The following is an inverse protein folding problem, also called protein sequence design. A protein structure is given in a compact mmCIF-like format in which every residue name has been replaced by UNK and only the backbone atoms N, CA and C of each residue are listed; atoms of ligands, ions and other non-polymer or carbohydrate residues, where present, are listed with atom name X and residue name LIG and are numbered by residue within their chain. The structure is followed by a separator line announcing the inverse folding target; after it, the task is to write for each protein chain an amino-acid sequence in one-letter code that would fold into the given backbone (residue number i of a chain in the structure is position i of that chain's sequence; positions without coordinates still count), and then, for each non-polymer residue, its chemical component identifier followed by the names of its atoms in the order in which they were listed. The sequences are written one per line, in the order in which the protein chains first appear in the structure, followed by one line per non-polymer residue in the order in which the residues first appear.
data_IF_695875218700
#
_entry.id   IF_695875218700
#
_cell.length_a   1.000
_cell.length_b   1.000
_cell.length_c   1.000
_cell.angle_alpha   90.00
_cell.angle_beta   90.00
_cell.angle_gamma   90.00
#
_symmetry.space_group_name_H-M   'P 1'
#
loop_
_entity.id
_entity.type
_entity.pdbx_description
1 polymer ?
#
# COMPACT_ATOMS: atom_id res chain seq x y z
N UNK A 1 -0.60 5.25 42.05
CA UNK A 1 -0.95 4.35 40.61
C UNK A 1 -1.05 5.26 39.82
N UNK A 2 0.43 5.41 38.49
CA UNK A 2 -0.17 6.34 37.51
C UNK A 2 -0.75 6.07 36.58
N UNK A 3 -1.94 6.24 36.17
CA UNK A 3 -2.55 5.44 34.82
C UNK A 3 -2.10 5.95 33.27
N UNK A 4 -1.16 4.55 33.13
CA UNK A 4 -0.52 4.14 31.71
C UNK A 4 -1.36 4.55 30.97
N UNK A 5 -1.22 6.00 30.19
CA UNK A 5 -2.05 6.08 29.10
C UNK A 5 -3.03 5.06 28.39
N UNK A 6 -4.15 5.00 27.95
CA UNK A 6 -4.83 3.97 27.63
C UNK A 6 -3.91 3.32 26.04
N UNK A 7 -2.85 2.34 25.97
CA UNK A 7 -2.01 2.37 24.48
C UNK A 7 -3.31 2.48 23.44
N UNK A 8 -4.45 1.29 23.60
CA UNK A 8 -5.16 1.84 22.44
C UNK A 8 -6.23 2.72 22.21
N UNK A 9 -6.62 3.59 22.89
CA UNK A 9 -7.15 4.63 22.77
C UNK A 9 -5.96 6.23 21.94
N UNK A 10 -4.83 5.53 22.26
CA UNK A 10 -3.37 6.86 21.55
C UNK A 10 -2.94 5.83 20.53
N UNK A 11 -3.61 4.67 20.02
CA UNK A 11 -2.91 3.80 18.87
C UNK A 11 -4.49 4.46 17.76
N UNK A 12 -5.32 4.60 18.31
CA UNK A 12 -6.55 4.94 17.48
C UNK A 12 -6.73 6.19 17.09
N UNK A 13 -6.14 7.21 17.96
CA UNK A 13 -5.76 8.38 17.61
C UNK A 13 -4.85 8.24 16.67
N UNK A 14 -3.91 8.03 16.89
CA UNK A 14 -2.69 7.90 15.87
C UNK A 14 -3.55 7.31 14.28
N UNK A 15 -4.00 6.49 14.10
CA UNK A 15 -4.52 6.23 13.11
C UNK A 15 -5.57 7.14 12.22
N UNK A 16 -6.31 7.81 13.13
CA UNK A 16 -7.58 8.79 13.07
C UNK A 16 -6.75 10.25 12.14
N UNK A 17 -5.67 10.48 12.97
CA UNK A 17 -4.51 11.28 12.52
C UNK A 17 -4.30 10.67 10.80
N UNK A 18 -3.38 9.55 10.85
CA UNK A 18 -2.90 9.40 9.81
C UNK A 18 -4.06 9.45 8.94
N UNK A 19 -5.46 8.92 8.50
CA UNK A 19 -6.04 8.73 7.47
C UNK A 19 -7.24 9.74 7.48
N UNK A 20 -6.76 10.67 8.34
CA UNK A 20 -7.82 12.05 8.23
C UNK A 20 -6.56 13.19 6.99
N UNK A 21 -4.77 12.91 7.22
CA UNK A 21 -3.99 13.64 7.15
C UNK A 21 -3.54 13.07 5.57
N UNK A 22 -3.96 11.34 4.54
CA UNK A 22 -3.81 10.92 4.11
C UNK A 22 -5.26 11.70 2.96
N UNK A 23 -6.66 11.19 3.36
CA UNK A 23 -7.39 11.91 3.02
C UNK A 23 -7.24 13.06 2.76
N UNK A 24 -6.93 14.65 3.34
CA UNK A 24 -6.89 15.71 2.96
C UNK A 24 -5.41 15.65 1.75
N UNK A 25 -4.10 14.92 1.63
CA UNK A 25 -3.54 15.19 0.99
C UNK A 25 -3.74 14.55 -0.84
N UNK A 26 -4.73 13.51 -0.47
CA UNK A 26 -5.46 12.78 -1.96
C UNK A 26 -6.98 13.27 -2.28
N UNK A 27 -7.37 14.35 -1.86
CA UNK A 27 -8.70 14.57 -1.68
C UNK A 27 -9.23 14.98 -3.19
N UNK A 28 -8.38 15.55 -4.01
CA UNK A 28 -8.63 15.49 -5.42
C UNK A 28 -8.39 14.16 -6.41
N UNK A 29 -7.43 13.86 -5.73
CA UNK A 29 -6.97 11.92 -6.07
C UNK A 29 -8.40 11.04 -6.77
N UNK A 30 -8.20 10.48 -7.50
CA UNK A 30 -9.26 9.68 -7.97
C UNK A 30 -8.53 8.03 -8.44
N UNK A 31 -9.16 7.12 -8.51
CA UNK A 31 -8.66 5.54 -8.71
C UNK A 31 -9.24 5.60 -10.34
N UNK A 32 -8.07 5.13 -10.84
CA UNK A 32 -8.12 4.88 -12.60
C UNK A 32 -9.52 3.66 -12.86
N UNK A 33 -10.11 3.10 -12.04
CA UNK A 33 -11.52 2.57 -12.51
C UNK A 33 -12.56 3.24 -13.06
N UNK A 34 -13.40 2.63 -13.40
CA UNK A 34 -14.29 3.52 -14.42
C UNK A 34 -15.47 3.63 -12.90
N UNK A 35 -15.57 3.35 -12.16
CA UNK A 35 -15.93 4.23 -10.71
C UNK A 35 -15.20 5.34 -9.96
N UNK A 36 -14.13 5.63 -10.74
CA UNK A 36 -13.87 7.02 -10.48
C UNK A 36 -14.17 7.18 -8.93
N UNK A 37 -13.93 6.07 -7.73
CA UNK A 37 -13.55 6.46 -6.41
C UNK A 37 -12.74 7.19 -5.86
N UNK A 38 -12.90 7.76 -4.87
CA UNK A 38 -12.22 8.78 -3.85
C UNK A 38 -10.68 7.82 -3.86
N UNK A 39 -9.72 7.76 -4.05
CA UNK A 39 -7.81 7.39 -3.73
C UNK A 39 -7.97 7.23 -2.21
N UNK A 40 -8.53 7.49 -1.53
CA UNK A 40 -8.57 7.43 0.09
C UNK A 40 -8.84 5.76 0.13
N UNK A 41 -9.95 5.39 -0.35
CA UNK A 41 -10.88 3.96 -0.33
C UNK A 41 -9.68 2.80 -0.28
N UNK A 42 -8.61 3.40 -1.47
CA UNK A 42 -7.24 2.44 -1.59
C UNK A 42 -6.52 2.01 -0.11
N UNK A 43 -6.46 3.49 0.44
CA UNK A 43 -5.48 3.83 1.36
C UNK A 43 -5.89 2.82 2.34
N UNK A 44 -7.12 2.86 3.06
CA UNK A 44 -8.22 2.20 3.83
C UNK A 44 -8.09 0.81 3.79
N UNK A 45 -8.38 0.31 2.36
CA UNK A 45 -8.39 -1.00 1.91
C UNK A 45 -7.09 -1.71 2.26
N UNK A 46 -5.39 -1.10 1.70
CA UNK A 46 -4.41 -1.33 2.12
C UNK A 46 -4.15 -1.64 3.94
N UNK A 47 -4.54 -0.41 4.15
CA UNK A 47 -4.08 -0.48 5.80
C UNK A 47 -4.94 -1.42 6.63
N UNK A 48 -6.46 -1.82 6.11
CA UNK A 48 -7.12 -3.24 6.66
C UNK A 48 -6.58 -4.20 6.34
N UNK A 49 -6.17 -5.04 4.99
CA UNK A 49 -5.41 -5.76 4.56
C UNK A 49 -4.38 -6.02 5.72
N UNK A 50 -3.54 -4.98 5.95
CA UNK A 50 -2.37 -5.15 6.60
C UNK A 50 -2.59 -5.53 8.03
N UNK A 51 -3.53 -4.32 8.68
CA UNK A 51 -4.34 -4.78 10.56
C UNK A 51 -4.63 -6.14 10.09
N UNK A 52 -5.65 -7.08 9.05
CA UNK A 52 -6.07 -8.30 9.40
C UNK A 52 -5.15 -9.36 9.47
N UNK A 53 -3.63 -9.09 8.87
CA UNK A 53 -2.85 -9.75 8.59
C UNK A 53 -1.66 -10.13 9.68
N UNK A 54 -1.83 -8.91 10.72
CA UNK A 54 -1.14 -8.77 12.01
C UNK A 54 -1.68 -9.57 13.06
N UNK A 55 -0.78 -10.09 13.44
CA UNK A 55 -1.03 -11.01 14.74
C UNK A 55 -0.14 -10.07 16.33
N UNK A 56 -0.29 -9.13 16.42
CA UNK A 56 0.20 -8.30 17.49
C UNK A 56 -0.24 -6.71 16.72
N UNK A 57 -0.23 -6.26 17.45
CA UNK A 57 -0.37 -4.34 17.54
C UNK A 57 0.96 -3.52 17.04
N UNK A 58 0.68 -3.10 15.61
CA UNK A 58 1.73 -2.22 14.68
C UNK A 58 0.94 -1.16 14.57
N UNK A 59 1.23 0.07 15.28
CA UNK A 59 0.50 1.38 14.51
C UNK A 59 1.36 2.09 13.73
N UNK A 60 2.38 1.91 14.19
CA UNK A 60 3.48 2.65 13.08
C UNK A 60 3.33 1.74 11.25
N UNK A 61 3.31 0.63 11.78
CA UNK A 61 3.00 0.05 10.13
C UNK A 61 1.68 0.21 9.50
N UNK A 62 0.77 0.21 10.18
CA UNK A 62 -0.86 0.54 10.01
C UNK A 62 -0.92 2.22 9.64
N UNK A 63 -0.07 3.03 10.25
CA UNK A 63 0.05 3.99 9.92
C UNK A 63 1.09 4.03 8.63
N UNK A 64 1.69 3.95 8.42
CA UNK A 64 2.86 3.51 6.91
C UNK A 64 1.99 3.24 5.93
N UNK A 65 0.76 2.03 6.31
CA UNK A 65 -0.03 1.55 4.86
C UNK A 65 -1.43 2.91 4.19
N UNK A 66 -1.57 3.36 5.89
CA UNK A 66 -2.56 4.71 4.81
C UNK A 66 -1.63 6.21 4.46
N UNK A 67 -0.47 5.91 4.40
CA UNK A 67 0.46 7.35 4.27
C UNK A 67 1.55 6.66 2.58
N UNK A 68 1.45 5.60 2.48
CA UNK A 68 2.27 4.33 1.52
C UNK A 68 2.59 5.63 0.33
N UNK A 69 1.25 6.32 0.04
CA UNK A 69 1.24 6.51 -1.72
C UNK A 69 1.43 8.26 -1.30
N UNK A 70 1.53 8.98 -0.57
CA UNK A 70 1.43 10.60 -0.04
C UNK A 70 2.70 10.79 -0.74
N UNK A 71 4.29 10.24 -0.32
CA UNK A 71 5.33 10.78 -0.99
C UNK A 71 5.54 10.32 -2.47
N UNK A 72 5.10 9.49 -3.05
CA UNK A 72 5.32 8.89 -4.31
C UNK A 72 3.63 10.46 -5.45
N UNK A 73 2.78 10.16 -4.91
CA UNK A 73 1.65 11.04 -5.51
C UNK A 73 1.89 12.14 -4.96
N UNK A 74 1.55 12.62 -4.06
CA UNK A 74 1.23 13.75 -3.65
C UNK A 74 2.41 14.60 -3.18
N UNK A 75 3.30 14.53 -2.96
CA UNK A 75 5.25 14.92 -2.92
C UNK A 75 5.17 15.16 -1.08
N UNK A 76 4.37 14.48 -0.81
CA UNK A 76 5.11 14.47 1.21
C UNK A 76 5.78 14.25 1.28
N UNK A 77 6.95 15.15 1.63
CA UNK A 77 8.78 14.49 2.21
C UNK A 77 8.56 13.31 3.29
N UNK A 78 9.86 13.17 3.11
CA UNK A 78 10.13 11.96 4.36
C UNK A 78 10.61 12.29 5.66
N UNK A 79 11.04 14.09 5.57
CA UNK A 79 10.81 15.09 6.83
C UNK A 79 9.64 15.40 7.59
N UNK A 80 8.60 15.62 6.41
CA UNK A 80 7.13 16.01 7.31
C UNK A 80 6.61 15.01 7.52
N UNK A 81 6.63 13.50 7.17
CA UNK A 81 6.12 12.60 7.76
C UNK A 81 7.18 11.98 8.73
N UNK A 82 8.40 12.22 9.18
CA UNK A 82 8.80 11.94 10.77
C UNK A 82 8.24 13.15 11.50
N UNK A 83 8.33 14.40 11.43
CA UNK A 83 7.95 15.09 11.98
C UNK A 83 6.25 15.24 12.33
N UNK A 84 5.36 14.53 11.72
CA UNK A 84 4.02 14.79 12.25
C UNK A 84 3.51 13.18 12.99
N UNK A 85 4.51 12.37 12.25
CA UNK A 85 4.13 11.13 12.49
C UNK A 85 5.22 10.37 13.50
N UNK A 86 6.01 9.70 12.72
CA UNK A 86 7.48 9.12 13.68
C UNK A 86 8.61 8.93 12.53
N UNK A 87 9.86 8.92 12.70
CA UNK A 87 10.57 8.63 12.25
C UNK A 87 10.72 7.15 11.42
N UNK A 88 10.08 6.47 12.27
CA UNK A 88 9.73 4.96 11.82
C UNK A 88 8.83 4.76 10.74
N UNK A 89 7.90 5.41 10.50
CA UNK A 89 6.61 5.32 9.83
C UNK A 89 6.99 6.29 8.48
N UNK A 90 7.85 7.18 8.51
CA UNK A 90 8.44 8.07 7.58
C UNK A 90 9.60 6.90 6.65
N UNK A 91 10.29 6.02 7.35
CA UNK A 91 11.21 5.24 7.11
C UNK A 91 10.47 3.99 5.70
N UNK A 92 9.52 3.25 6.94
CA UNK A 92 8.38 2.50 5.85
C UNK A 92 8.23 3.04 4.86
N UNK A 93 7.53 4.24 4.96
CA UNK A 93 6.92 4.87 3.57
C UNK A 93 8.07 5.18 2.29
N UNK A 94 9.21 5.53 3.30
CA UNK A 94 10.70 5.67 2.30
C UNK A 94 10.95 4.41 1.28
N UNK A 95 10.60 3.25 2.04
CA UNK A 95 11.09 1.90 1.71
C UNK A 95 10.08 1.48 0.34
N UNK A 96 8.68 2.18 0.39
CA UNK A 96 7.87 1.24 -0.89
C UNK A 96 7.60 2.63 -1.85
N UNK A 97 8.18 3.36 -1.58
CA UNK A 97 7.96 4.56 -2.58
C UNK A 97 8.88 4.02 -3.57
N UNK A 98 8.86 4.64 -5.18
CA UNK A 98 8.58 4.45 -6.59
C UNK A 98 9.37 6.26 -6.33
N UNK A 99 11.11 6.06 -7.22
CA UNK A 99 11.44 7.29 -7.82
C UNK A 99 10.77 7.22 -8.98
N UNK A 100 9.95 8.62 -9.19
CA UNK A 100 9.38 8.88 -10.68
C UNK A 100 9.71 9.75 -11.57
N UNK A 101 11.13 10.16 -10.98
CA UNK A 101 12.41 10.83 -11.75
C UNK A 101 12.62 9.45 -13.04
N UNK A 102 12.27 8.46 -12.62
CA UNK A 102 12.61 7.40 -13.54
C UNK A 102 11.43 7.10 -14.48
N UNK A 103 11.49 6.40 -15.69
CA UNK A 103 10.90 6.12 -16.46
C UNK A 103 9.66 4.39 -15.94
N UNK A 104 8.57 4.26 -16.54
CA UNK A 104 7.61 3.30 -16.13
C UNK A 104 8.27 2.05 -15.98
N UNK A 105 9.12 1.41 -16.98
CA UNK A 105 9.63 0.63 -16.98
C UNK A 105 10.40 0.04 -16.16
N UNK A 106 11.29 1.19 -15.82
CA UNK A 106 12.52 0.73 -15.14
C UNK A 106 11.86 0.87 -13.35
N UNK A 107 10.79 1.73 -13.71
CA UNK A 107 10.59 1.76 -11.60
C UNK A 107 10.01 0.30 -11.52
N UNK A 108 9.03 -0.04 -12.47
CA UNK A 108 8.18 -1.49 -12.45
C UNK A 108 9.75 -2.58 -12.05
N UNK A 109 10.43 -2.40 -12.74
CA UNK A 109 11.94 -3.23 -12.93
C UNK A 109 12.44 -3.73 -11.48
N UNK A 110 12.61 -2.11 -11.22
CA UNK A 110 13.24 -1.90 -9.53
C UNK A 110 11.89 -2.76 -8.40
N UNK A 111 10.95 -2.35 -8.72
CA UNK A 111 10.20 -2.86 -7.99
C UNK A 111 10.15 -4.32 -7.29
N UNK A 112 10.45 -5.37 -8.55
CA UNK A 112 11.11 -6.71 -8.46
C UNK A 112 12.30 -6.97 -7.76
N UNK A 113 13.42 -5.81 -8.37
CA UNK A 113 14.54 -6.15 -7.73
C UNK A 113 14.94 -5.63 -6.19
N UNK A 114 14.17 -4.74 -5.93
CA UNK A 114 14.36 -4.09 -4.44
C UNK A 114 13.34 -4.81 -3.70
N UNK A 115 12.43 -6.14 -4.29
CA UNK A 115 11.59 -6.33 -3.12
C UNK A 115 11.93 -7.26 -1.92
N UNK A 116 13.46 -8.16 -2.71
CA UNK A 116 13.80 -9.12 -1.62
C UNK A 116 14.58 -8.32 -0.36
N UNK A 117 14.50 -6.89 -0.78
CA UNK A 117 15.70 -6.17 0.00
C UNK A 117 14.97 -5.18 1.33
N UNK A 118 13.65 -5.19 0.82
CA UNK A 118 12.77 -4.21 1.85
C UNK A 118 12.77 -4.90 2.85
N UNK A 119 12.20 -4.54 4.23
CA UNK A 119 11.37 -4.74 5.69
C UNK A 119 10.85 -5.69 5.42
N UNK A 120 10.60 -6.95 6.06
CA UNK A 120 9.48 -7.72 6.44
C UNK A 120 7.92 -6.53 6.67
N UNK A 121 8.17 -5.70 7.12
CA UNK A 121 6.81 -4.79 7.38
C UNK A 121 6.48 -4.31 6.24
N UNK A 122 7.61 -3.04 5.24
CA UNK A 122 7.60 -3.03 4.04
C UNK A 122 6.87 -3.96 2.91
N UNK A 123 6.74 -5.02 3.08
CA UNK A 123 6.99 -6.36 2.37
C UNK A 123 5.17 -6.78 2.29
N UNK A 124 4.72 -6.31 3.75
CA UNK A 124 3.36 -6.44 3.86
C UNK A 124 2.87 -5.16 3.26
N UNK A 125 2.85 -4.21 3.19
CA UNK A 125 2.23 -3.18 3.01
C UNK A 125 2.56 -3.38 1.15
N UNK A 126 3.77 -3.77 0.55
CA UNK A 126 3.87 -4.05 -1.15
C UNK A 126 2.66 -5.03 -1.41
N UNK A 127 2.26 -6.18 -0.50
CA UNK A 127 1.69 -7.17 -0.82
C UNK A 127 0.39 -6.55 -0.90
N UNK A 128 -0.41 -5.67 0.05
CA UNK A 128 -1.35 -5.34 0.65
C UNK A 128 -1.85 -4.24 -0.57
N UNK A 129 -0.91 -3.64 -0.96
CA UNK A 129 -1.34 -2.61 -2.48
C UNK A 129 -1.46 -3.66 -3.79
N UNK A 130 -0.86 -4.53 -3.59
CA UNK A 130 -1.02 -5.31 -5.14
C UNK A 130 -2.33 -5.73 -4.78
N UNK A 131 -2.93 -6.63 -3.62
CA UNK A 131 -4.29 -6.92 -3.70
C UNK A 131 -5.17 -6.06 -3.88
N UNK A 132 -5.05 -4.73 -3.19
CA UNK A 132 -6.14 -3.58 -3.69
C UNK A 132 -6.04 -3.40 -5.24
N UNK A 133 -4.54 -2.74 -5.50
CA UNK A 133 -4.76 -3.01 -7.00
C UNK A 133 -5.22 -3.99 -7.92
N UNK A 134 -5.07 -5.19 -7.90
CA UNK A 134 -5.95 -6.68 -8.39
C UNK A 134 -7.52 -6.33 -8.18
N UNK A 135 -7.44 -6.22 -7.21
CA UNK A 135 -9.19 -6.08 -6.40
C UNK A 135 -9.76 -4.68 -7.62
N UNK A 136 -8.91 -4.13 -7.29
CA UNK A 136 -9.72 -2.37 -8.77
C UNK A 136 -9.28 -3.01 -10.35
N UNK A 137 -8.57 -3.88 -10.58
CA UNK A 137 -8.68 -4.20 -11.84
C UNK A 137 -9.78 -4.90 -12.26
N UNK A 138 -10.32 -5.91 -11.36
CA UNK A 138 -11.41 -6.98 -11.33
C UNK A 138 -12.67 -6.11 -11.40
N UNK A 139 -12.71 -5.56 -10.43
CA UNK A 139 -13.62 -5.12 -10.09
C UNK A 139 -14.56 -3.52 -11.06
N UNK A 140 -13.20 -2.87 -11.53
CA UNK A 140 -13.84 -1.73 -11.72
C UNK A 140 -12.64 -1.03 -12.67
N UNK A 141 -12.09 -2.48 -13.91
CA UNK A 141 -11.07 -1.74 -14.62
C UNK A 141 -10.94 -0.44 -15.32
N UNK A 142 -9.96 0.29 -15.50
CA UNK A 142 -9.78 1.16 -16.24
C UNK A 142 -10.24 1.65 -17.57
N UNK A 143 -11.11 1.98 -18.10
CA UNK A 143 -11.90 2.06 -19.40
C UNK A 143 -10.38 2.19 -20.56
N UNK A 144 -9.43 2.87 -20.11
CA UNK A 144 -8.67 2.96 -21.18
C UNK A 144 -7.35 1.64 -21.49
N UNK A 145 -7.90 0.96 -20.47
CA UNK A 145 -6.50 -0.35 -20.95
C UNK A 145 -7.30 -1.51 -21.12
N UNK A 146 -6.76 -1.79 -22.38
CA UNK A 146 -6.71 -2.93 -23.34
C UNK A 146 -6.55 -4.04 -22.07
N UNK A 147 -7.52 -5.23 -22.31
CA UNK A 147 -7.27 -6.65 -21.69
C UNK A 147 -5.85 -6.89 -21.87
N UNK A 148 -4.78 -6.92 -22.45
CA UNK A 148 -3.68 -7.28 -22.60
C UNK A 148 -2.90 -6.37 -21.63
N UNK A 149 -2.59 -5.26 -21.74
CA UNK A 149 -2.23 -4.52 -20.79
C UNK A 149 -2.72 -4.99 -19.30
N UNK A 150 -4.08 -4.86 -18.72
CA UNK A 150 -4.63 -6.09 -17.68
C UNK A 150 -3.95 -6.70 -17.18
N UNK A 151 -3.99 -7.91 -18.57
CA UNK A 151 -3.19 -9.30 -17.91
C UNK A 151 -1.55 -9.03 -17.69
N UNK A 152 -0.86 -7.87 -18.47
CA UNK A 152 0.47 -7.41 -18.19
C UNK A 152 0.99 -6.94 -16.62
N UNK A 153 -0.48 -6.23 -16.32
CA UNK A 153 -0.51 -5.69 -15.13
C UNK A 153 -0.38 -6.99 -14.08
N UNK A 154 -1.13 -8.16 -14.17
CA UNK A 154 -1.38 -9.13 -13.28
C UNK A 154 0.11 -9.71 -12.96
N UNK A 155 0.71 -10.04 -14.05
CA UNK A 155 2.07 -10.97 -14.26
C UNK A 155 2.97 -10.16 -13.48
N UNK A 156 2.70 -8.70 -13.91
CA UNK A 156 4.15 -8.04 -13.05
C UNK A 156 3.49 -7.82 -11.65
N UNK A 157 2.27 -7.72 -11.22
CA UNK A 157 2.19 -7.57 -9.74
C UNK A 157 3.07 -9.09 -9.13
N UNK A 158 2.71 -10.21 -9.49
CA UNK A 158 2.86 -11.62 -9.18
C UNK A 158 4.65 -12.05 -9.47
N UNK A 159 5.43 -11.42 -10.06
CA UNK A 159 6.17 -11.36 -10.19
C UNK A 159 7.35 -10.04 -9.13
N UNK A 160 6.53 -9.27 -8.26
CA UNK A 160 7.21 -8.54 -7.45
C UNK A 160 6.74 -9.14 -6.07
N UNK A 161 5.33 -9.91 -5.91
CA UNK A 161 5.19 -10.61 -4.54
C UNK A 161 5.94 -11.90 -4.33
N UNK A 162 6.07 -12.72 -5.72
CA UNK A 162 7.03 -13.56 -5.62
C UNK A 162 8.62 -13.51 -5.17
N UNK A 163 8.96 -12.41 -5.53
CA UNK A 163 10.38 -11.84 -5.26
C UNK A 163 10.74 -11.45 -3.87
N UNK A 164 9.51 -11.28 -3.35
CA UNK A 164 9.63 -10.91 -1.21
C UNK A 164 10.13 -12.24 -0.53
N UNK A 165 11.23 -11.68 0.16
CA UNK A 165 12.07 -12.72 0.74
C UNK A 165 11.23 -13.16 2.18
N UNK A 166 10.20 -12.53 2.44
CA UNK A 166 9.62 -12.97 3.82
C UNK A 166 8.16 -12.69 4.05
N UNK A 167 7.02 -13.24 2.82
CA UNK A 167 5.83 -12.75 2.53
C UNK A 167 5.27 -13.01 3.50
N UNK A 168 4.12 -12.59 3.94
CA UNK A 168 3.08 -12.56 5.38
C UNK A 168 2.44 -13.93 4.63
N UNK A 169 1.79 -14.51 5.08
CA UNK A 169 1.23 -15.68 4.97
C UNK A 169 -0.27 -15.41 3.92
N UNK A 170 -0.76 -14.83 5.35
CA UNK A 170 -2.44 -14.41 4.89
C UNK A 170 -2.42 -13.55 3.95
N UNK A 171 -1.69 -12.68 4.02
CA UNK A 171 -1.83 -11.72 2.58
C UNK A 171 -1.33 -12.78 1.29
N UNK A 172 -0.22 -13.15 1.45
CA UNK A 172 0.15 -14.44 0.43
C UNK A 172 -0.87 -14.99 0.04
N UNK A 173 -1.79 -15.74 0.60
CA UNK A 173 -3.02 -16.33 0.23
C UNK A 173 -4.15 -15.37 -0.03
N UNK A 174 -4.35 -14.29 0.27
CA UNK A 174 -4.82 -13.59 -0.10
C UNK A 174 -4.94 -13.00 -1.42
N UNK A 175 -3.34 -12.74 -1.89
CA UNK A 175 -2.72 -12.37 -3.28
C UNK A 175 -3.15 -13.14 -4.18
N UNK A 176 -2.87 -14.46 -4.04
CA UNK A 176 -3.03 -15.46 -4.83
C UNK A 176 -4.50 -15.84 -5.21
N UNK A 177 -5.23 -15.25 -4.29
CA UNK A 177 -6.78 -15.75 -4.99
C UNK A 177 -7.15 -14.94 -5.15
N UNK A 178 -6.88 -13.39 -5.43
CA UNK A 178 -7.19 -12.42 -6.35
C UNK A 178 -6.71 -12.62 -7.48
N UNK A 179 -5.66 -13.33 -7.84
CA UNK A 179 -4.34 -13.02 -8.92
C UNK A 179 -4.97 -14.79 -9.50
N UNK A 180 -6.09 -15.63 -9.04
CA UNK A 180 -6.28 -16.46 -9.80
C UNK A 180 -7.75 -15.71 -10.39
N UNK A 181 -8.58 -14.69 -10.01
CA UNK A 181 -9.15 -14.44 -11.14
C UNK A 181 -8.70 -13.79 -12.54
N UNK A 182 -7.11 -13.66 -12.99
CA UNK A 182 -6.99 -13.10 -14.22
C UNK A 182 -7.27 -13.99 -15.23
N UNK A 183 -7.86 -14.95 -15.05
CA UNK A 183 -8.69 -15.88 -15.93
C UNK A 183 -9.95 -15.42 -16.27
N UNK A 184 -10.47 -14.44 -15.19
CA UNK A 184 -11.97 -13.95 -15.52
C UNK A 184 -12.06 -12.43 -16.43
N UNK A 185 -11.08 -12.09 -16.40
CA UNK A 185 -10.55 -11.04 -17.29
C UNK A 185 -10.62 -11.18 -19.02
#
# INVERSE_FOLDING_TARGET
MIDQPNNALTAAQDLLRAARFASEKHAAQRRKGASAEPYINHLLEVAELVATALDHADTNLLMAALLHDTSEDVGVTKEELATRFSADVANLVAEVTDDKSLDKAERKRLQIVHAPHTSIRAQMIKIADKISNLRSMVNSPPADWSLQRRREYFTWAKQVVDALSSPNPILKAEFDAIYRRLKDL
#
